data_IF_986919000459
#
_entry.id   IF_986919000459
#
_cell.length_a   1.000
_cell.length_b   1.000
_cell.length_c   1.000
_cell.angle_alpha   90.00
_cell.angle_beta   90.00
_cell.angle_gamma   90.00
#
_symmetry.space_group_name_H-M   'P 1'
#
loop_
_entity.id
_entity.type
_entity.pdbx_description
1 polymer ?
#
# COMPACT_ATOMS: atom_id res chain seq x y z
N UNK A 1 -20.38 16.35 -20.30
CA UNK A 1 -20.17 16.50 -18.55
C UNK A 1 -19.40 17.64 -18.91
N UNK A 2 -19.38 18.03 -17.47
CA UNK A 2 -18.26 19.54 -17.62
C UNK A 2 -18.32 18.95 -15.50
N UNK A 3 -17.06 19.07 -15.31
CA UNK A 3 -15.84 18.85 -14.17
C UNK A 3 -15.53 19.91 -13.64
N UNK A 4 -15.79 20.03 -12.38
CA UNK A 4 -14.71 21.77 -11.83
C UNK A 4 -13.97 21.11 -10.94
N UNK A 5 -12.89 20.36 -11.48
CA UNK A 5 -12.06 19.53 -10.76
C UNK A 5 -10.58 19.86 -11.76
N UNK A 6 -9.20 18.83 -11.03
CA UNK A 6 -8.42 19.90 -11.12
C UNK A 6 -7.85 18.99 -12.74
N UNK A 7 -7.79 19.93 -13.85
CA UNK A 7 -7.37 19.80 -15.79
C UNK A 7 -6.09 18.72 -15.69
N UNK A 8 -5.08 19.09 -14.81
CA UNK A 8 -3.81 18.50 -14.94
C UNK A 8 -4.09 16.72 -14.63
N UNK A 9 -5.01 16.57 -13.64
CA UNK A 9 -4.99 14.79 -12.95
C UNK A 9 -5.84 14.47 -13.68
N UNK A 10 -6.79 14.90 -15.15
CA UNK A 10 -8.40 14.31 -15.34
C UNK A 10 -7.26 13.40 -16.39
N UNK A 11 -6.49 13.60 -16.76
CA UNK A 11 -5.19 13.01 -18.28
C UNK A 11 -5.00 11.63 -17.46
N UNK A 12 -4.67 11.41 -16.25
CA UNK A 12 -4.52 10.33 -15.56
C UNK A 12 -5.65 9.16 -15.42
N UNK A 13 -6.68 9.55 -15.04
CA UNK A 13 -8.30 8.87 -14.94
C UNK A 13 -8.27 8.34 -16.43
N UNK A 14 -7.97 9.48 -17.35
CA UNK A 14 -8.91 9.13 -18.89
C UNK A 14 -7.91 7.71 -19.31
N UNK A 15 -6.43 8.00 -19.05
CA UNK A 15 -5.04 7.08 -19.12
C UNK A 15 -5.59 5.53 -18.98
N UNK A 16 -6.32 5.56 -17.15
CA UNK A 16 -6.50 4.51 -16.74
C UNK A 16 -7.92 3.74 -17.65
N UNK A 17 -8.57 4.60 -17.60
CA UNK A 17 -10.04 4.09 -18.61
C UNK A 17 -9.43 3.59 -19.88
N UNK A 18 -8.83 4.02 -20.43
CA UNK A 18 -7.95 3.28 -21.91
C UNK A 18 -6.98 2.30 -21.58
N UNK A 19 -6.10 2.14 -20.79
CA UNK A 19 -5.21 1.27 -21.02
C UNK A 19 -5.29 0.02 -19.47
N UNK A 20 -6.51 0.70 -18.73
CA UNK A 20 -6.61 -0.25 -17.52
C UNK A 20 -5.20 0.20 -16.56
N UNK A 21 -4.43 0.36 -16.75
CA UNK A 21 -3.55 1.00 -15.64
C UNK A 21 -3.55 2.22 -15.36
N UNK A 22 -2.96 2.52 -14.18
CA UNK A 22 -3.07 3.61 -13.41
C UNK A 22 -1.60 3.91 -13.30
N UNK A 23 -0.80 5.02 -13.45
CA UNK A 23 0.54 5.61 -13.42
C UNK A 23 0.32 7.20 -12.81
N UNK A 24 1.56 7.33 -11.99
CA UNK A 24 1.34 8.06 -11.25
C UNK A 24 3.17 9.12 -11.89
N UNK A 25 2.76 10.60 -11.65
CA UNK A 25 3.98 11.24 -12.40
C UNK A 25 4.79 12.02 -11.39
N UNK A 26 6.05 12.58 -11.23
CA UNK A 26 6.97 12.22 -9.93
C UNK A 26 6.79 13.99 -9.51
N UNK A 27 5.95 14.81 -9.90
CA UNK A 27 6.05 16.31 -9.71
C UNK A 27 4.74 16.42 -9.25
N UNK A 28 3.91 15.48 -8.83
CA UNK A 28 2.58 15.35 -8.19
C UNK A 28 2.25 14.95 -6.67
N UNK A 29 1.06 16.06 -6.16
CA UNK A 29 0.85 16.24 -4.68
C UNK A 29 0.67 14.87 -4.19
N UNK A 30 0.69 13.70 -3.64
CA UNK A 30 0.14 12.47 -3.40
C UNK A 30 -1.40 12.84 -3.10
N UNK A 31 -1.26 13.84 -1.59
CA UNK A 31 -2.36 13.90 -1.35
C UNK A 31 -3.86 14.33 -2.58
N UNK A 32 -3.60 15.27 -3.43
CA UNK A 32 -4.15 15.84 -4.40
C UNK A 32 -4.67 14.50 -5.33
N UNK A 33 -3.31 13.79 -5.77
CA UNK A 33 -3.60 12.56 -6.56
C UNK A 33 -4.60 11.50 -5.75
N UNK A 34 -4.97 10.75 -4.46
CA UNK A 34 -5.21 10.19 -3.88
C UNK A 34 -6.52 10.95 -3.83
N UNK A 35 -7.23 12.17 -3.96
CA UNK A 35 -8.54 12.52 -3.74
C UNK A 35 -8.84 13.04 -5.07
N UNK A 36 -8.46 13.02 -5.96
CA UNK A 36 -8.88 12.48 -7.58
C UNK A 36 -9.12 11.11 -8.08
N UNK A 37 -8.14 10.06 -7.43
CA UNK A 37 -8.98 8.71 -7.74
C UNK A 37 -9.95 8.43 -7.30
N UNK A 38 -10.06 8.73 -5.89
CA UNK A 38 -11.02 8.72 -5.06
C UNK A 38 -12.49 9.15 -5.43
N UNK A 39 -12.33 10.33 -5.84
CA UNK A 39 -13.32 11.15 -6.52
C UNK A 39 -13.84 10.41 -7.82
N UNK A 40 -13.27 9.57 -8.62
CA UNK A 40 -13.35 9.14 -10.11
C UNK A 40 -13.79 7.84 -9.44
N UNK A 41 -13.52 7.05 -8.27
CA UNK A 41 -13.93 5.68 -8.07
C UNK A 41 -12.89 4.77 -8.21
N UNK A 42 -11.44 4.99 -8.30
CA UNK A 42 -10.25 4.42 -8.95
C UNK A 42 -9.73 3.83 -7.48
N UNK A 43 -9.24 2.61 -7.81
CA UNK A 43 -8.65 2.02 -6.22
C UNK A 43 -7.33 2.52 -6.27
N UNK A 44 -6.54 2.99 -5.69
CA UNK A 44 -5.11 2.78 -5.50
C UNK A 44 -4.19 1.84 -5.83
N UNK A 45 -4.84 0.60 -5.78
CA UNK A 45 -4.38 -1.01 -6.20
C UNK A 45 -3.81 -1.13 -7.56
N UNK A 46 -4.82 0.11 -8.74
CA UNK A 46 -4.12 -0.33 -9.23
C UNK A 46 -3.40 0.33 -10.56
N UNK A 47 -2.56 1.20 -9.46
CA UNK A 47 -0.82 1.68 -10.05
C UNK A 47 -0.17 0.57 -10.12
N UNK A 48 0.18 0.56 -11.50
CA UNK A 48 0.82 -0.48 -11.53
C UNK A 48 2.64 -0.18 -11.37
N UNK A 49 3.18 -1.68 -11.22
CA UNK A 49 4.73 -1.64 -10.90
C UNK A 49 5.54 -0.34 -11.22
N UNK A 50 5.45 0.26 -12.00
CA UNK A 50 6.35 0.98 -12.76
C UNK A 50 6.42 2.01 -11.50
N UNK A 51 5.57 2.31 -11.14
CA UNK A 51 4.89 3.74 -10.01
C UNK A 51 4.64 3.68 -8.78
N UNK A 52 4.52 2.27 -8.17
CA UNK A 52 4.17 1.50 -6.86
C UNK A 52 4.57 2.12 -5.92
N UNK A 53 6.34 1.71 -6.21
CA UNK A 53 7.33 1.90 -5.31
C UNK A 53 7.47 3.61 -5.09
N UNK A 54 7.11 4.40 -5.74
CA UNK A 54 7.62 5.66 -5.88
C UNK A 54 6.92 6.53 -5.82
N UNK A 55 5.60 6.45 -5.53
CA UNK A 55 3.95 6.82 -4.30
C UNK A 55 3.78 6.03 -3.30
N UNK A 56 4.73 5.44 -3.00
CA UNK A 56 4.46 4.48 -1.69
C UNK A 56 5.24 5.40 -0.68
N UNK A 57 7.00 5.74 -1.25
CA UNK A 57 7.47 6.51 -0.98
C UNK A 57 7.05 8.02 -0.39
N UNK A 58 6.78 8.32 -1.38
CA UNK A 58 6.01 9.70 -1.07
C UNK A 58 4.90 10.23 -0.21
N UNK A 59 3.75 8.90 -0.19
CA UNK A 59 3.12 8.44 0.75
C UNK A 59 3.24 8.50 1.98
N UNK A 60 4.33 8.14 2.29
CA UNK A 60 5.27 8.10 3.72
C UNK A 60 5.99 8.91 4.01
N UNK A 61 6.36 9.94 3.00
CA UNK A 61 6.84 11.47 3.57
C UNK A 61 5.70 11.92 3.93
N UNK A 62 4.79 12.10 2.73
CA UNK A 62 3.46 13.08 3.30
C UNK A 62 2.78 12.56 4.69
N UNK A 63 2.57 11.46 4.86
CA UNK A 63 1.67 10.91 6.20
C UNK A 63 2.80 11.81 7.30
N UNK A 64 4.44 11.45 7.87
CA UNK A 64 5.21 12.05 8.76
C UNK A 64 5.16 13.75 8.88
N UNK A 65 4.78 14.34 7.72
CA UNK A 65 4.32 16.07 7.42
C UNK A 65 3.19 16.28 8.15
N UNK A 66 2.01 15.35 8.08
CA UNK A 66 0.79 15.61 8.28
C UNK A 66 0.83 15.22 10.04
N UNK A 67 1.62 14.41 10.25
CA UNK A 67 1.96 14.04 12.02
C UNK A 67 2.40 15.40 12.78
N UNK A 68 3.15 15.95 12.32
CA UNK A 68 3.95 16.85 12.67
C UNK A 68 2.96 18.29 12.83
N UNK A 69 2.66 18.61 11.58
CA UNK A 69 1.44 19.52 11.35
C UNK A 69 0.21 19.90 12.05
N UNK A 70 -0.48 18.37 12.62
CA UNK A 70 -2.11 18.29 12.89
C UNK A 70 -1.17 18.35 14.69
N UNK A 71 0.05 18.48 15.47
CA UNK A 71 -0.05 19.06 16.82
C UNK A 71 -0.39 20.24 16.38
N UNK A 72 -0.44 21.41 16.06
CA UNK A 72 -0.46 22.37 15.62
C UNK A 72 -1.50 23.04 14.61
N UNK A 73 -2.86 22.52 14.82
CA UNK A 73 -4.19 23.31 14.33
C UNK A 73 -5.49 22.65 14.98
N UNK A 74 -5.85 22.72 15.93
CA UNK A 74 -7.46 22.72 16.54
C UNK A 74 -7.99 23.75 16.70
N UNK A 75 -8.24 24.94 15.41
CA UNK A 75 -9.07 25.38 15.22
C UNK A 75 -9.77 25.55 14.01
N UNK A 76 -10.92 24.90 13.98
CA UNK A 76 -11.54 25.92 12.94
C UNK A 76 -12.47 25.49 11.71
N UNK A 77 -13.59 24.84 12.43
CA UNK A 77 -15.51 25.12 11.70
C UNK A 77 -15.79 24.50 10.62
N UNK A 78 -16.28 23.10 10.46
CA UNK A 78 -17.52 23.21 10.03
C UNK A 78 -17.48 21.99 8.93
N UNK A 79 -17.59 20.87 8.15
CA UNK A 79 -18.53 20.44 6.97
C UNK A 79 -17.99 19.04 7.28
N UNK A 80 -16.63 17.99 8.25
CA UNK A 80 -16.39 17.11 8.11
C UNK A 80 -17.26 15.79 9.06
N UNK A 81 -18.40 15.86 9.59
CA UNK A 81 -19.03 15.25 10.72
C UNK A 81 -19.51 13.87 9.49
N UNK A 82 -19.81 13.66 8.65
CA UNK A 82 -19.91 12.03 7.89
C UNK A 82 -19.21 11.34 7.76
N UNK A 83 -17.71 12.02 7.05
CA UNK A 83 -16.84 11.14 6.71
C UNK A 83 -15.71 10.57 8.55
N UNK A 84 -16.20 11.02 9.26
CA UNK A 84 -15.52 10.91 10.42
C UNK A 84 -16.08 9.27 11.09
N UNK A 85 -17.05 9.31 10.79
CA UNK A 85 -17.87 8.13 10.88
C UNK A 85 -17.13 6.63 10.28
N UNK A 86 -17.59 6.77 8.98
CA UNK A 86 -16.39 5.39 8.45
C UNK A 86 -15.53 5.35 8.95
N UNK A 87 -14.85 6.42 8.93
CA UNK A 87 -13.54 6.06 9.42
C UNK A 87 -12.73 5.71 10.54
N UNK A 88 -13.97 5.92 11.50
CA UNK A 88 -13.91 5.37 12.96
C UNK A 88 -14.08 3.40 13.02
N UNK A 89 -15.28 3.25 11.69
CA UNK A 89 -15.51 1.78 11.75
C UNK A 89 -14.30 1.13 11.01
N UNK A 90 -13.54 2.06 10.04
CA UNK A 90 -12.56 1.07 9.50
C UNK A 90 -11.30 0.98 10.74
N UNK A 91 -11.36 1.94 11.52
CA UNK A 91 -9.82 1.74 12.40
C UNK A 91 -10.64 1.01 13.40
N UNK A 92 -11.29 0.09 13.91
CA UNK A 92 -11.88 -0.97 14.63
C UNK A 92 -11.65 -2.12 14.17
N UNK A 93 -11.30 -2.12 12.63
CA UNK A 93 -10.77 -3.46 12.46
C UNK A 93 -9.36 -3.84 12.05
N UNK A 94 -8.33 -3.10 11.80
CA UNK A 94 -7.16 -2.86 12.27
C UNK A 94 -6.38 -2.58 13.28
N UNK A 95 -6.82 -2.50 14.08
CA UNK A 95 -5.91 -2.07 15.57
C UNK A 95 -5.41 -3.98 15.94
N UNK A 96 -4.79 -3.91 15.66
CA UNK A 96 -3.16 -3.83 16.44
C UNK A 96 -2.29 -4.61 16.24
N UNK A 97 -2.36 -5.49 15.40
CA UNK A 97 -1.01 -6.79 15.44
C UNK A 97 -0.92 -7.77 13.93
N UNK A 98 -2.18 -7.94 13.63
CA UNK A 98 -2.47 -8.32 12.36
C UNK A 98 -2.09 -8.38 11.02
N UNK A 99 -2.30 -6.49 10.73
CA UNK A 99 -2.31 -6.03 9.72
C UNK A 99 -1.22 -5.92 9.22
N UNK A 100 0.06 -5.39 9.76
CA UNK A 100 1.23 -5.14 10.10
C UNK A 100 1.73 -6.90 9.72
N UNK A 101 1.58 -7.80 10.10
CA UNK A 101 2.27 -8.77 9.74
C UNK A 101 1.80 -9.16 8.65
N UNK A 102 0.47 -9.10 8.42
CA UNK A 102 0.00 -9.91 7.07
C UNK A 102 0.29 -9.15 5.89
N UNK A 103 0.32 -7.81 6.01
CA UNK A 103 0.99 -6.78 5.15
C UNK A 103 2.54 -7.22 4.60
N UNK A 104 3.21 -7.65 5.60
CA UNK A 104 4.57 -7.78 5.39
C UNK A 104 4.41 -8.71 4.53
N UNK A 105 3.83 -10.16 5.24
CA UNK A 105 3.86 -11.34 4.19
C UNK A 105 3.81 -11.23 3.08
N UNK A 106 2.22 -10.37 2.96
CA UNK A 106 1.78 -10.04 1.75
C UNK A 106 2.61 -9.51 0.33
N UNK A 107 3.27 -8.48 0.88
CA UNK A 107 4.08 -7.83 0.36
C UNK A 107 5.62 -8.72 -0.11
N UNK A 108 5.53 -9.21 0.60
CA UNK A 108 7.02 -10.36 0.61
C UNK A 108 6.59 -11.97 -0.43
N UNK A 109 5.08 -11.86 -0.51
CA UNK A 109 4.49 -13.06 -1.46
C UNK A 109 3.99 -12.51 -3.01
N UNK A 110 3.98 -10.79 -2.92
CA UNK A 110 3.05 -10.47 -4.20
C UNK A 110 4.48 -10.51 -4.88
N UNK A 111 5.56 -9.87 -4.04
CA UNK A 111 7.15 -9.74 -5.34
C UNK A 111 8.40 -10.96 -5.29
N UNK A 112 8.02 -12.35 -5.99
CA UNK A 112 8.82 -13.47 -5.57
C UNK A 112 9.86 -12.66 -7.18
N UNK A 113 9.58 -11.69 -7.94
CA UNK A 113 10.33 -11.65 -8.61
C UNK A 113 12.06 -10.98 -8.91
N UNK A 114 12.22 -10.20 -7.75
CA UNK A 114 13.49 -9.91 -7.76
C UNK A 114 14.15 -10.66 -6.98
N UNK A 115 15.16 -11.74 -7.97
CA UNK A 115 15.90 -12.59 -7.51
C UNK A 115 16.38 -13.14 -6.14
N UNK A 116 16.27 -12.12 -4.72
CA UNK A 116 16.94 -12.65 -3.47
C UNK A 116 15.88 -13.21 -2.70
N UNK A 117 14.95 -12.95 -2.88
CA UNK A 117 13.42 -13.80 -1.92
C UNK A 117 12.86 -14.96 -2.29
N UNK A 118 13.27 -15.26 -3.98
CA UNK A 118 12.90 -16.83 -4.55
C UNK A 118 14.37 -17.55 -3.85
N UNK A 119 15.36 -17.27 -3.70
CA UNK A 119 16.48 -17.27 -3.13
C UNK A 119 16.13 -18.11 -1.55
N UNK A 120 16.17 -17.09 -0.92
CA UNK A 120 16.00 -17.15 0.35
C UNK A 120 14.42 -18.03 0.94
N UNK A 121 13.70 -18.29 0.01
CA UNK A 121 12.14 -18.93 0.37
C UNK A 121 12.71 -20.81 -0.16
N UNK A 122 13.73 -20.67 -1.31
CA UNK A 122 14.21 -21.89 -2.21
C UNK A 122 15.18 -22.56 -0.65
N UNK A 123 16.34 -21.54 -0.10
CA UNK A 123 17.16 -22.03 1.16
C UNK A 123 16.52 -22.55 2.17
N UNK A 124 15.28 -21.57 2.87
CA UNK A 124 14.56 -21.77 4.00
C UNK A 124 13.86 -23.05 3.64
N UNK A 125 13.20 -23.67 2.74
CA UNK A 125 12.22 -25.18 2.23
C UNK A 125 13.61 -25.88 2.05
N UNK A 126 14.83 -25.83 2.03
CA UNK A 126 15.55 -26.99 1.95
C UNK A 126 16.45 -27.05 3.20
N UNK A 127 16.49 -26.25 4.21
CA UNK A 127 16.57 -26.34 5.34
C UNK A 127 16.00 -26.88 5.77
N UNK A 128 14.59 -26.72 6.38
CA UNK A 128 13.68 -27.29 6.87
C UNK A 128 13.56 -28.84 6.14
N UNK A 129 13.54 -29.47 5.35
CA UNK A 129 13.76 -31.36 4.35
C UNK A 129 15.11 -31.54 4.97
N UNK A 130 16.14 -30.80 5.68
CA UNK A 130 17.69 -31.50 5.64
C UNK A 130 17.26 -31.71 7.21
N UNK A 131 16.93 -30.96 7.99
CA UNK A 131 16.38 -30.68 9.24
C UNK A 131 15.61 -31.88 9.29
N UNK A 132 14.94 -32.15 8.41
CA UNK A 132 13.64 -33.02 8.86
C UNK A 132 14.37 -34.68 8.98
N UNK A 133 15.78 -34.51 7.74
CA UNK A 133 15.85 -35.89 7.29
C UNK A 133 16.99 -36.39 8.36
N UNK A 134 17.86 -35.35 9.19
CA UNK A 134 18.38 -35.16 10.28
C UNK A 134 18.02 -35.77 12.04
N UNK A 135 16.82 -35.31 11.75
CA UNK A 135 15.39 -35.29 12.77
C UNK A 135 15.13 -37.15 12.79
N UNK A 136 15.27 -37.24 11.68
CA UNK A 136 14.32 -39.08 11.13
C UNK A 136 15.85 -39.78 11.47
N UNK A 137 16.96 -39.31 10.71
CA UNK A 137 18.11 -39.75 10.86
C UNK A 137 18.89 -40.23 12.84
N UNK A 138 18.46 -39.51 13.23
CA UNK A 138 18.95 -39.13 14.58
C UNK A 138 17.47 -40.07 15.51
N UNK A 139 16.77 -40.11 15.53
CA UNK A 139 15.46 -40.73 15.81
C UNK A 139 15.23 -42.48 15.42
N UNK A 140 15.97 -42.73 13.93
CA UNK A 140 16.23 -43.91 13.72
C UNK A 140 17.33 -44.59 14.85
N UNK A 141 18.24 -43.83 15.22
CA UNK A 141 19.61 -44.45 16.04
C UNK A 141 19.51 -44.73 17.21
N UNK A 142 18.54 -43.84 17.73
CA UNK A 142 17.80 -43.93 19.47
C UNK A 142 17.13 -44.69 19.47
#
# INVERSE_FOLDING_TARGET
YYFDRNPSLFRYVLNFYYTGKLHVMEELCVFSFCQEIEYWGINELFIDSCCSNRYQERKEENHEKDWDQKSHDVSTDSSFEESSLFEKELEKFDTQRFGQLRKKIWIRMENPAHCLSAKLIAISSLSVVLASIVAMCVHSMS
#
